data_IF_561652160029
#
_entry.id   IF_561652160029
#
_cell.length_a   1.000
_cell.length_b   1.000
_cell.length_c   1.000
_cell.angle_alpha   90.00
_cell.angle_beta   90.00
_cell.angle_gamma   90.00
#
_symmetry.space_group_name_H-M   'P 1'
#
loop_
_entity.id
_entity.type
_entity.pdbx_description
1 polymer ?
#
# COMPACT_ATOMS: atom_id res chain seq x y z
N UNK A 1 3.77 1.52 -28.16
CA UNK A 1 3.06 3.23 -27.84
C UNK A 1 2.26 3.25 -26.87
N UNK A 2 1.24 2.82 -26.44
CA UNK A 2 0.79 3.50 -25.13
C UNK A 2 1.61 2.84 -24.43
N UNK A 3 2.04 2.14 -23.98
CA UNK A 3 2.69 1.47 -22.71
C UNK A 3 4.13 2.61 -22.36
N UNK A 4 4.59 3.36 -23.61
CA UNK A 4 5.69 4.22 -23.34
C UNK A 4 5.37 5.05 -23.12
N UNK A 5 3.86 5.93 -23.43
CA UNK A 5 3.00 6.77 -23.04
C UNK A 5 2.74 6.63 -21.31
N UNK A 6 2.32 5.80 -21.33
CA UNK A 6 1.70 5.51 -19.25
C UNK A 6 3.19 5.41 -18.62
N UNK A 7 4.11 4.51 -19.08
CA UNK A 7 5.31 5.17 -18.12
C UNK A 7 5.79 6.63 -18.44
N UNK A 8 5.90 7.07 -19.10
CA UNK A 8 6.09 9.00 -19.38
C UNK A 8 5.44 9.63 -18.19
N UNK A 9 3.69 9.29 -18.29
CA UNK A 9 3.07 9.83 -17.13
C UNK A 9 2.81 9.46 -15.97
N UNK A 10 3.30 8.06 -15.70
CA UNK A 10 3.07 7.68 -14.31
C UNK A 10 4.72 7.45 -13.73
N UNK A 11 5.23 6.43 -14.18
CA UNK A 11 6.67 5.85 -14.27
C UNK A 11 7.64 7.63 -13.38
N UNK A 12 7.98 7.83 -14.70
CA UNK A 12 9.11 8.89 -14.71
C UNK A 12 8.66 9.83 -13.36
N UNK A 13 9.96 10.49 -12.90
CA UNK A 13 9.90 11.11 -11.73
C UNK A 13 8.99 12.60 -12.30
N UNK A 14 9.01 13.13 -13.48
CA UNK A 14 7.99 14.08 -13.47
C UNK A 14 6.26 13.55 -13.77
N UNK A 15 6.22 12.83 -13.64
CA UNK A 15 5.08 11.81 -13.78
C UNK A 15 4.45 11.74 -12.64
N UNK A 16 5.58 11.33 -11.49
CA UNK A 16 5.17 11.74 -10.26
C UNK A 16 4.46 10.49 -9.88
N UNK A 17 4.02 8.90 -10.24
CA UNK A 17 3.71 8.18 -9.68
C UNK A 17 1.94 8.32 -9.24
N UNK A 18 1.57 9.42 -9.96
CA UNK A 18 0.00 9.45 -9.46
C UNK A 18 -1.31 9.21 -9.87
N UNK A 19 -2.12 8.80 -8.75
CA UNK A 19 -3.36 7.94 -9.12
C UNK A 19 -3.90 7.87 -10.38
N UNK A 20 -4.73 7.23 -10.48
CA UNK A 20 -5.84 6.62 -11.97
C UNK A 20 -6.35 8.19 -12.23
N UNK A 21 -7.01 8.52 -11.31
CA UNK A 21 -7.88 10.00 -11.38
C UNK A 21 -7.14 11.03 -12.22
N UNK A 22 -5.72 11.25 -11.60
CA UNK A 22 -4.96 12.46 -12.11
C UNK A 22 -4.33 11.85 -13.37
N UNK A 23 -3.91 11.01 -13.03
CA UNK A 23 -3.03 10.36 -14.29
C UNK A 23 -3.65 10.50 -15.81
N UNK A 24 -4.80 9.90 -15.69
CA UNK A 24 -6.08 9.86 -16.90
C UNK A 24 -6.36 11.43 -17.14
N UNK A 25 -6.72 12.32 -16.22
CA UNK A 25 -6.92 13.68 -16.92
C UNK A 25 -5.79 14.58 -17.46
N UNK A 26 -4.81 14.31 -17.29
CA UNK A 26 -3.73 14.57 -17.35
C UNK A 26 -3.46 13.64 -19.09
N UNK A 27 -3.75 12.44 -19.47
CA UNK A 27 -3.61 11.87 -20.85
C UNK A 27 -4.99 12.94 -21.39
N UNK A 28 -5.80 12.46 -20.99
CA UNK A 28 -6.84 12.56 -21.70
C UNK A 28 -7.09 14.21 -22.59
N UNK A 29 -6.22 14.85 -22.13
CA UNK A 29 -6.31 16.67 -22.93
C UNK A 29 -5.68 16.90 -23.87
N UNK A 30 -4.82 15.48 -24.19
CA UNK A 30 -3.85 15.43 -25.63
C UNK A 30 -3.76 14.29 -26.13
N UNK A 31 -4.26 13.07 -25.72
CA UNK A 31 -4.33 11.60 -26.51
C UNK A 31 -5.61 11.31 -26.32
N UNK A 32 -6.17 10.24 -26.68
CA UNK A 32 -7.11 9.06 -26.82
C UNK A 32 -6.77 7.86 -27.68
N UNK A 33 -7.33 7.12 -27.00
CA UNK A 33 -7.61 5.71 -27.60
C UNK A 33 -9.02 4.88 -26.96
N UNK A 34 -9.06 3.61 -27.62
CA UNK A 34 -10.30 2.43 -27.40
C UNK A 34 -10.02 2.10 -25.77
N UNK A 35 -10.78 2.05 -24.88
CA UNK A 35 -10.52 1.45 -23.73
C UNK A 35 -9.34 2.37 -22.04
N UNK A 36 -8.99 3.43 -22.76
CA UNK A 36 -8.07 4.16 -22.20
C UNK A 36 -8.15 4.26 -20.60
N UNK A 37 -9.22 4.41 -19.93
CA UNK A 37 -9.46 4.58 -18.71
C UNK A 37 -8.80 2.98 -17.76
N UNK A 38 -9.15 2.02 -18.79
CA UNK A 38 -8.97 0.68 -18.37
C UNK A 38 -7.02 0.22 -18.62
N UNK A 39 -6.83 0.74 -19.63
CA UNK A 39 -5.13 0.94 -19.81
C UNK A 39 -4.50 1.46 -18.73
N UNK A 40 -4.96 2.77 -18.58
CA UNK A 40 -4.30 3.30 -17.48
C UNK A 40 -4.37 2.72 -15.68
N UNK A 41 -5.84 2.20 -15.46
CA UNK A 41 -6.15 1.65 -14.50
C UNK A 41 -4.88 0.07 -14.18
N UNK A 42 -4.93 -0.78 -15.25
CA UNK A 42 -3.89 -1.39 -15.07
C UNK A 42 -2.63 -1.73 -15.07
N UNK A 43 -2.48 -0.63 -15.93
CA UNK A 43 -0.95 0.16 -15.68
C UNK A 43 -0.21 0.63 -14.60
N UNK A 44 -0.82 1.29 -13.68
CA UNK A 44 -1.06 2.42 -12.26
C UNK A 44 -1.23 0.84 -11.09
N UNK A 45 -2.39 -0.11 -11.27
CA UNK A 45 -2.36 -1.48 -10.55
C UNK A 45 -1.25 -2.09 -10.77
N UNK A 46 -0.54 -2.19 -11.48
CA UNK A 46 0.68 -3.07 -11.62
C UNK A 46 2.21 -2.40 -10.87
N UNK A 47 1.87 -1.53 -10.81
CA UNK A 47 3.47 -0.73 -10.70
C UNK A 47 3.65 -0.97 -9.48
N UNK A 48 4.85 -1.30 -9.15
CA UNK A 48 5.90 -2.15 -7.92
C UNK A 48 5.61 -0.77 -6.91
N UNK A 49 6.59 0.31 -7.19
CA UNK A 49 6.47 1.43 -6.09
C UNK A 49 5.24 1.41 -5.89
N UNK A 50 4.30 1.84 -6.51
CA UNK A 50 3.19 2.51 -5.87
C UNK A 50 2.02 1.55 -5.01
N UNK A 51 2.25 0.08 -5.53
CA UNK A 51 2.29 -0.90 -4.46
C UNK A 51 2.40 -1.22 -2.98
N UNK A 52 3.81 -0.50 -3.12
CA UNK A 52 4.53 -0.49 -1.74
C UNK A 52 4.52 0.37 -0.99
N UNK A 53 4.31 1.72 -1.99
CA UNK A 53 4.26 2.97 -0.88
C UNK A 53 2.74 3.80 -0.53
N UNK A 54 2.06 3.10 -1.18
CA UNK A 54 0.55 3.37 -0.98
C UNK A 54 -0.37 2.53 -0.31
N UNK A 55 -0.81 3.32 0.98
CA UNK A 55 -1.68 2.70 2.36
C UNK A 55 -2.47 2.08 1.47
N UNK A 56 -2.62 0.99 1.61
CA UNK A 56 -3.66 0.25 1.35
C UNK A 56 -5.20 0.78 2.03
N UNK A 57 -6.03 1.52 1.27
CA UNK A 57 -7.25 1.80 1.69
C UNK A 57 -8.20 0.26 1.40
N UNK A 58 -7.96 -0.88 2.17
CA UNK A 58 -8.48 -1.92 2.26
C UNK A 58 -9.14 -1.83 3.22
N UNK A 59 -10.21 -2.50 3.87
CA UNK A 59 -11.55 -2.58 4.53
C UNK A 59 -10.98 -2.18 5.60
N UNK A 60 -11.30 -1.65 6.81
CA UNK A 60 -10.77 -1.24 8.27
C UNK A 60 -10.21 -2.73 8.59
N UNK A 61 -8.91 -3.00 9.12
CA UNK A 61 -8.88 -4.46 10.10
C UNK A 61 -10.77 -4.91 11.02
N UNK A 62 -10.91 -6.22 10.60
CA UNK A 62 -11.27 -6.69 11.37
C UNK A 62 -11.45 -6.21 12.86
N UNK A 63 -12.72 -5.79 13.54
CA UNK A 63 -12.41 -6.11 14.87
C UNK A 63 -11.38 -7.01 15.79
N UNK A 64 -10.88 -6.60 17.13
CA UNK A 64 -9.79 -7.37 17.61
C UNK A 64 -10.63 -8.81 18.04
N UNK A 65 -10.01 -10.06 18.41
CA UNK A 65 -10.66 -11.09 19.26
C UNK A 65 -10.40 -11.19 19.89
N UNK A 66 -11.11 -11.18 21.09
CA UNK A 66 -10.71 -11.35 22.65
C UNK A 66 -10.11 -12.93 22.83
N UNK A 67 -8.97 -12.92 23.56
CA UNK A 67 -8.71 -14.25 23.70
C UNK A 67 -9.88 -14.18 25.23
N UNK A 68 -10.10 -15.97 24.92
CA UNK A 68 -11.07 -16.55 25.72
C UNK A 68 -10.48 -15.96 27.22
N UNK A 69 -11.14 -15.72 28.56
CA UNK A 69 -11.04 -15.61 29.69
C UNK A 69 -10.81 -17.19 30.61
N UNK A 70 -9.28 -16.69 30.83
CA UNK A 70 -9.04 -18.39 31.53
C UNK A 70 -9.55 -18.68 32.76
N UNK A 71 -10.19 -19.75 33.07
CA UNK A 71 -10.86 -20.27 34.25
C UNK A 71 -10.23 -20.14 35.57
N UNK A 72 -9.13 -20.31 35.45
CA UNK A 72 -8.06 -20.93 36.73
C UNK A 72 -6.69 -20.70 36.27
N UNK A 73 -5.78 -20.49 37.49
CA UNK A 73 -4.74 -20.00 36.89
C UNK A 73 -3.57 -20.73 36.50
N UNK A 74 -2.71 -20.01 36.03
CA UNK A 74 -1.86 -20.46 34.59
C UNK A 74 -2.20 -21.39 33.57
N UNK A 75 -3.31 -21.05 33.07
CA UNK A 75 -4.25 -21.65 31.67
C UNK A 75 -3.78 -21.16 30.54
N UNK A 76 -3.13 -19.79 31.01
CA UNK A 76 -2.91 -18.53 30.23
C UNK A 76 -1.36 -17.72 30.17
N UNK A 77 -0.33 -18.09 29.77
CA UNK A 77 0.88 -17.15 30.10
C UNK A 77 1.44 -16.39 28.92
N UNK A 78 1.60 -14.99 29.28
CA UNK A 78 1.99 -14.21 28.34
C UNK A 78 3.28 -13.86 28.78
N UNK A 79 4.41 -14.36 27.96
CA UNK A 79 5.41 -13.86 28.20
C UNK A 79 6.20 -12.96 26.96
N UNK A 80 7.10 -11.72 27.27
CA UNK A 80 7.64 -10.78 26.62
C UNK A 80 9.25 -10.49 26.98
N UNK A 81 9.91 -10.07 26.39
CA UNK A 81 10.71 -9.59 26.64
C UNK A 81 10.86 -7.78 27.15
N UNK A 82 11.55 -7.32 27.91
CA UNK A 82 11.83 -5.90 28.31
C UNK A 82 12.95 -5.51 27.91
N UNK A 83 13.13 -4.28 27.15
CA UNK A 83 14.76 -3.76 26.89
C UNK A 83 14.74 -3.14 25.72
N UNK A 84 16.32 -2.67 25.48
CA UNK A 84 17.27 -2.89 26.27
C UNK A 84 17.40 -1.95 27.40
N UNK A 85 17.60 -2.84 28.97
CA UNK A 85 17.92 -2.71 29.93
C UNK A 85 19.30 -2.39 30.25
N UNK A 86 20.16 -0.69 30.96
CA UNK A 86 21.34 -0.33 31.16
C UNK A 86 21.65 -1.87 32.25
N UNK A 87 23.30 -2.08 31.30
CA UNK A 87 23.88 -3.12 32.30
C UNK A 87 24.21 -2.48 33.82
N UNK A 88 24.08 -3.17 35.19
CA UNK A 88 24.89 -3.00 35.95
C UNK A 88 26.66 -3.11 35.88
N UNK A 89 27.21 -2.16 36.33
CA UNK A 89 28.66 -1.61 36.26
C UNK A 89 29.23 -2.82 37.29
N UNK A 90 30.32 -3.10 37.28
CA UNK A 90 30.88 -4.14 37.76
C UNK A 90 32.02 -3.84 38.74
#
# INVERSE_FOLDING_TARGET
MIDALLKSYHDDPLGGHFGIKRTYFKIKNKFWWPHMKQSIFQHIRSCLPCQQHNISRSKKPGRLQPISTPEGPFQLIGIDYCGPFKRTPR
#
